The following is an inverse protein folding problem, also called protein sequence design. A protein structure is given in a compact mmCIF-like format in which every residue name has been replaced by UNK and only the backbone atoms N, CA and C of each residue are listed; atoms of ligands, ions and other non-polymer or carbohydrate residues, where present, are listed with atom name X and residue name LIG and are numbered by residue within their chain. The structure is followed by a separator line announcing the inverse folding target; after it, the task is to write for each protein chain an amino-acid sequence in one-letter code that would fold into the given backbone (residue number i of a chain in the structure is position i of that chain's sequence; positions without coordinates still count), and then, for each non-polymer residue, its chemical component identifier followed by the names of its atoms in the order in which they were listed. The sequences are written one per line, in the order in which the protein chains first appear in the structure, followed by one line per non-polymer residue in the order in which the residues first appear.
data_IF_402047158171
#
_entry.id   IF_402047158171
#
_cell.length_a   1.000
_cell.length_b   1.000
_cell.length_c   1.000
_cell.angle_alpha   90.00
_cell.angle_beta   90.00
_cell.angle_gamma   90.00
#
_symmetry.space_group_name_H-M   'P 1'
#
loop_
_entity.id
_entity.type
_entity.pdbx_description
1 polymer ?
#
# COMPACT_ATOMS: atom_id res chain seq x y z
N UNK A 1 7.77 26.11 9.34
CA UNK A 1 7.60 25.05 10.02
C UNK A 1 7.02 23.85 9.01
N UNK A 2 7.62 22.80 8.25
CA UNK A 2 6.53 22.41 6.83
C UNK A 2 5.76 21.59 7.64
N UNK A 3 4.48 21.64 6.66
CA UNK A 3 3.49 20.63 6.87
C UNK A 3 3.78 19.68 7.36
N UNK A 4 3.07 18.76 7.85
CA UNK A 4 3.58 17.63 8.41
C UNK A 4 2.91 16.82 7.28
N UNK A 5 3.51 15.49 6.86
CA UNK A 5 3.45 14.92 5.81
C UNK A 5 2.20 14.29 6.35
N UNK A 6 1.12 13.34 5.65
CA UNK A 6 0.28 12.05 5.78
C UNK A 6 1.01 11.12 6.82
N UNK A 7 0.51 10.61 7.38
CA UNK A 7 1.19 9.42 7.95
C UNK A 7 0.01 8.42 7.48
N UNK A 8 0.33 7.15 6.97
CA UNK A 8 -0.61 6.02 6.15
C UNK A 8 -0.32 4.79 6.84
N UNK A 9 -1.57 4.32 7.13
CA UNK A 9 -1.26 2.87 7.38
C UNK A 9 -1.11 1.36 6.73
N UNK A 10 -2.33 1.46 5.75
CA UNK A 10 -1.96 1.05 4.44
C UNK A 10 -2.64 1.88 3.33
N UNK A 11 -1.74 1.11 1.81
CA UNK A 11 -2.65 1.91 0.65
C UNK A 11 -2.90 0.07 -0.27
N UNK A 12 -3.98 0.23 -0.31
CA UNK A 12 -4.69 -0.95 -1.24
C UNK A 12 -5.06 -0.41 -2.61
N UNK A 13 -4.34 -0.91 -3.63
CA UNK A 13 -4.87 -0.42 -5.22
C UNK A 13 -5.43 -2.03 -5.89
N UNK A 14 -6.73 -1.89 -6.46
CA UNK A 14 -7.22 -3.20 -6.82
C UNK A 14 -7.57 -2.17 -8.71
N UNK A 15 -7.84 -2.83 -9.56
CA UNK A 15 -8.23 -2.29 -10.81
C UNK A 15 -9.61 -1.87 -10.58
N UNK A 16 -9.23 -0.02 -10.53
CA UNK A 16 -10.47 0.48 -10.66
C UNK A 16 -11.04 1.52 -8.98
N UNK A 17 -9.93 1.12 -8.45
CA UNK A 17 -10.18 1.38 -6.83
C UNK A 17 -8.84 1.75 -6.28
N UNK A 18 -8.80 2.46 -5.25
CA UNK A 18 -7.58 2.86 -4.54
C UNK A 18 -7.93 3.19 -3.30
N UNK A 19 -7.61 2.74 -1.86
CA UNK A 19 -8.23 2.74 -0.51
C UNK A 19 -6.49 3.16 0.22
N UNK A 20 -6.56 4.56 0.90
CA UNK A 20 -5.73 4.37 1.64
C UNK A 20 -6.27 4.45 2.88
N UNK A 21 -5.85 3.97 3.89
CA UNK A 21 -6.28 4.49 5.46
C UNK A 21 -5.00 5.18 5.95
N UNK A 22 -5.13 6.58 6.64
CA UNK A 22 -4.39 7.42 7.37
C UNK A 22 -4.81 8.11 8.20
N UNK A 23 -3.98 8.99 8.84
CA UNK A 23 -3.82 9.72 9.79
C UNK A 23 -3.92 11.54 9.16
N UNK A 24 -4.94 12.47 9.14
CA UNK A 24 -4.66 13.44 8.46
C UNK A 24 -3.90 14.62 9.56
N UNK A 25 -2.98 15.61 8.67
CA UNK A 25 -2.33 16.16 9.58
C UNK A 25 -2.83 17.18 9.87
N UNK A 26 -4.06 17.56 9.41
CA UNK A 26 -5.00 18.62 9.82
C UNK A 26 -6.18 18.12 10.58
N UNK A 27 -6.34 17.21 10.74
CA UNK A 27 -7.28 16.79 11.50
C UNK A 27 -6.90 15.29 12.22
N UNK A 28 -5.79 15.48 13.40
CA UNK A 28 -5.09 14.29 13.94
C UNK A 28 -5.57 13.46 14.95
N UNK A 29 -7.06 13.12 15.14
CA UNK A 29 -7.87 12.92 16.04
C UNK A 29 -7.23 11.08 16.11
N UNK A 30 -7.90 10.52 14.92
CA UNK A 30 -7.98 9.27 14.76
C UNK A 30 -7.78 8.94 12.95
N UNK A 31 -7.25 7.59 12.62
CA UNK A 31 -7.30 7.37 11.20
C UNK A 31 -8.34 7.23 10.79
N UNK A 32 -9.01 7.46 9.41
CA UNK A 32 -9.81 7.63 8.68
C UNK A 32 -9.02 6.59 7.36
N UNK A 33 -10.40 6.29 6.38
CA UNK A 33 -10.16 5.73 5.36
C UNK A 33 -10.70 6.59 3.87
N UNK A 34 -9.57 6.46 3.23
CA UNK A 34 -10.57 7.28 1.67
C UNK A 34 -10.35 6.75 0.92
N UNK A 35 -11.31 6.31 -0.08
CA UNK A 35 -11.46 5.43 -1.47
C UNK A 35 -11.79 6.18 -2.69
N UNK A 36 -10.91 5.57 -3.42
CA UNK A 36 -11.04 6.64 -4.54
C UNK A 36 -11.24 5.54 -6.00
N UNK A 37 -12.54 5.81 -6.46
CA UNK A 37 -13.36 5.07 -7.23
C UNK A 37 -13.27 6.07 -8.66
N UNK A 38 -13.37 5.63 -9.68
CA UNK A 38 -13.99 6.37 -11.20
C UNK A 38 -14.06 7.82 -11.24
N UNK A 39 -12.80 8.26 -10.53
CA UNK A 39 -12.51 9.28 -11.20
C UNK A 39 -13.13 10.37 -9.75
N UNK A 40 -13.29 9.71 -8.74
CA UNK A 40 -13.52 10.24 -7.37
C UNK A 40 -13.43 9.94 -6.35
N UNK A 41 -13.14 10.42 -5.51
CA UNK A 41 -12.69 10.45 -3.90
C UNK A 41 -14.05 10.23 -2.99
N UNK A 42 -14.29 9.43 -2.80
CA UNK A 42 -15.85 9.00 -1.73
C UNK A 42 -15.37 9.86 -0.21
N UNK A 43 -16.43 10.12 0.46
CA UNK A 43 -16.28 10.11 2.00
C UNK A 43 -15.33 9.80 2.89
N UNK A 44 -14.68 10.14 3.48
CA UNK A 44 -14.06 9.44 4.68
C UNK A 44 -14.60 8.64 5.50
N UNK A 45 -14.37 7.65 6.21
CA UNK A 45 -14.70 6.69 7.08
C UNK A 45 -13.67 6.51 7.82
N UNK A 46 -13.80 7.21 9.64
CA UNK A 46 -13.13 6.01 10.80
C UNK A 46 -12.93 5.05 10.13
N UNK A 47 -11.75 4.54 10.78
CA UNK A 47 -11.17 3.36 11.19
C UNK A 47 -11.08 2.90 12.90
N UNK A 48 -11.45 1.59 12.69
CA UNK A 48 -11.44 1.64 13.99
C UNK A 48 -10.35 0.49 14.61
N UNK A 49 -9.23 0.90 15.15
CA UNK A 49 -7.91 0.06 16.00
C UNK A 49 -8.54 -0.75 17.34
N UNK A 50 -9.59 -0.68 17.56
CA UNK A 50 -9.63 -1.52 19.20
C UNK A 50 -9.33 -0.33 20.00
N UNK A 51 -8.66 0.81 20.51
CA UNK A 51 -7.81 1.30 21.39
C UNK A 51 -6.88 0.89 21.48
N UNK A 52 -5.94 0.50 20.10
CA UNK A 52 -4.74 -0.32 20.31
C UNK A 52 -3.94 1.11 19.54
N UNK A 53 -3.00 1.73 20.20
CA UNK A 53 -2.65 3.05 19.94
C UNK A 53 -1.50 2.63 19.57
N UNK A 54 -1.13 2.01 20.00
CA UNK A 54 0.82 1.18 19.94
C UNK A 54 0.94 0.49 18.64
N UNK A 55 -0.27 -0.07 18.74
CA UNK A 55 -0.37 -0.99 17.31
C UNK A 55 -0.44 0.14 16.01
N UNK A 56 -1.22 1.00 16.01
CA UNK A 56 -1.47 1.88 15.14
C UNK A 56 -0.35 2.73 15.17
N UNK A 57 0.56 3.05 15.90
CA UNK A 57 1.92 3.93 16.04
C UNK A 57 2.95 3.17 14.98
N UNK A 58 2.92 2.31 15.24
CA UNK A 58 4.04 1.29 14.96
C UNK A 58 3.44 0.95 13.27
N UNK A 59 2.54 0.66 13.04
CA UNK A 59 2.02 0.82 11.50
C UNK A 59 2.18 1.80 10.33
N UNK A 60 2.40 2.94 11.16
CA UNK A 60 2.02 4.40 10.53
C UNK A 60 3.09 4.41 9.79
N UNK A 61 3.44 4.79 8.60
CA UNK A 61 4.33 5.64 8.05
C UNK A 61 4.22 6.85 6.90
N UNK A 62 5.24 7.69 6.75
CA UNK A 62 4.94 9.10 5.67
C UNK A 62 5.09 8.44 4.58
N UNK A 63 3.97 8.88 3.49
CA UNK A 63 3.48 8.94 2.53
C UNK A 63 4.73 9.17 1.41
N UNK A 64 5.14 10.16 1.78
CA UNK A 64 6.72 10.76 1.61
C UNK A 64 7.79 9.44 1.24
N UNK A 65 7.98 8.71 1.84
CA UNK A 65 8.46 6.90 1.83
C UNK A 65 8.48 6.10 0.75
N UNK A 66 6.98 6.17 -0.12
CA UNK A 66 6.38 5.56 -1.31
C UNK A 66 5.92 6.01 -2.05
N UNK A 67 7.24 7.02 -2.89
CA UNK A 67 6.91 7.58 -3.90
C UNK A 67 6.60 7.09 -5.13
N UNK A 68 5.31 7.56 -5.84
CA UNK A 68 4.59 6.94 -6.38
C UNK A 68 5.12 6.62 -7.96
N UNK A 69 6.37 6.94 -8.46
CA UNK A 69 7.69 6.61 -9.40
C UNK A 69 7.56 5.11 -9.19
N UNK A 70 7.67 4.78 -7.65
CA UNK A 70 8.24 3.66 -7.13
C UNK A 70 7.25 2.29 -6.89
N UNK A 71 6.40 3.20 -6.89
CA UNK A 71 4.97 2.21 -7.25
C UNK A 71 5.11 1.80 -8.32
N UNK A 72 5.00 2.38 -9.45
CA UNK A 72 4.90 2.46 -10.98
C UNK A 72 5.83 1.18 -11.15
N UNK A 73 6.97 1.53 -10.71
CA UNK A 73 8.03 0.90 -11.11
C UNK A 73 8.29 -0.79 -10.79
N UNK A 74 7.70 -0.95 -9.23
CA UNK A 74 7.72 -2.33 -9.05
C UNK A 74 6.16 -3.08 -9.45
N UNK A 75 5.06 -2.34 -9.79
CA UNK A 75 3.77 -2.88 -10.41
C UNK A 75 4.44 -3.35 -11.87
N UNK A 76 5.32 -2.38 -12.46
CA UNK A 76 5.60 -2.81 -14.34
C UNK A 76 6.48 -3.94 -14.62
N UNK A 77 7.64 -3.93 -12.95
CA UNK A 77 8.26 -5.17 -12.85
C UNK A 77 7.87 -6.31 -12.62
N UNK A 78 6.52 -6.42 -11.62
CA UNK A 78 5.98 -7.28 -11.23
C UNK A 78 5.73 -9.01 -12.40
N UNK A 79 4.52 -8.67 -13.18
CA UNK A 79 4.54 -9.56 -14.20
C UNK A 79 5.62 -10.31 -14.73
N UNK A 80 6.82 -9.79 -15.25
CA UNK A 80 7.61 -10.33 -15.52
C UNK A 80 8.40 -11.16 -14.60
N UNK A 81 8.73 -10.53 -13.56
CA UNK A 81 9.34 -11.49 -12.39
C UNK A 81 8.81 -12.44 -11.85
N UNK A 82 7.27 -12.12 -11.71
CA UNK A 82 6.89 -13.48 -11.58
C UNK A 82 6.73 -14.91 -12.41
N UNK A 83 7.13 -14.50 -13.70
CA UNK A 83 7.32 -15.95 -14.38
C UNK A 83 6.11 -16.39 -15.07
N UNK A 84 4.85 -15.70 -15.05
CA UNK A 84 3.30 -16.01 -14.99
C UNK A 84 3.10 -15.41 -16.14
N UNK A 85 3.22 -16.56 -17.43
CA UNK A 85 2.79 -16.02 -18.75
C UNK A 85 1.34 -15.61 -19.10
N UNK A 86 1.63 -14.71 -19.55
CA UNK A 86 0.11 -13.19 -19.60
C UNK A 86 -0.62 -13.01 -18.20
N UNK A 87 0.14 -13.06 -17.31
CA UNK A 87 -0.14 -12.32 -16.37
C UNK A 87 -0.67 -10.98 -16.08
N UNK A 88 -1.19 -10.81 -15.25
CA UNK A 88 -2.08 -9.35 -14.92
C UNK A 88 -1.57 -9.33 -13.14
N UNK A 89 -1.46 -7.50 -12.72
CA UNK A 89 -1.58 -7.29 -11.31
C UNK A 89 -2.50 -7.20 -11.66
N UNK A 90 -3.38 -8.46 -10.01
CA UNK A 90 -4.63 -8.43 -9.47
C UNK A 90 -4.55 -7.35 -8.27
N UNK A 91 -3.53 -6.83 -7.62
CA UNK A 91 -3.80 -5.78 -6.41
C UNK A 91 -2.11 -5.81 -6.01
N UNK A 92 -2.17 -4.44 -5.34
CA UNK A 92 -1.45 -4.53 -4.25
C UNK A 92 -1.57 -3.51 -3.02
N UNK A 93 -0.73 -4.08 -2.31
CA UNK A 93 -0.79 -3.77 -0.70
C UNK A 93 0.54 -2.92 -0.38
N UNK A 94 0.32 -1.71 0.06
CA UNK A 94 1.37 -1.28 0.85
C UNK A 94 1.37 -0.96 2.54
N UNK A 95 2.36 -1.50 3.04
CA UNK A 95 2.03 -1.72 4.41
C UNK A 95 3.48 -1.79 5.53
N UNK A 96 3.85 -1.58 6.26
CA UNK A 96 4.95 -2.22 7.06
C UNK A 96 4.91 -3.59 7.59
N UNK A 97 5.95 -4.30 7.28
CA UNK A 97 5.89 -6.06 7.33
C UNK A 97 6.40 -6.43 8.84
N UNK A 98 5.33 -5.88 9.54
CA UNK A 98 4.98 -6.12 10.88
C UNK A 98 4.40 -7.42 11.26
N UNK A 99 5.07 -8.78 11.83
CA UNK A 99 6.05 -8.00 13.05
C UNK A 99 7.26 -8.32 12.92
N UNK A 100 7.54 -8.61 11.60
CA UNK A 100 8.57 -9.44 10.96
C UNK A 100 9.93 -8.33 10.80
N UNK A 101 9.53 -7.41 10.57
CA UNK A 101 10.56 -6.15 10.39
C UNK A 101 9.35 -4.62 10.41
N UNK A 102 10.45 -3.61 10.63
CA UNK A 102 9.65 -2.13 10.17
C UNK A 102 9.64 -1.44 8.88
N UNK A 103 10.36 -2.24 7.74
CA UNK A 103 10.27 -1.45 6.42
C UNK A 103 9.37 -2.01 5.94
N UNK A 104 8.87 -0.86 4.62
CA UNK A 104 7.64 -0.94 4.26
C UNK A 104 8.05 -1.85 3.32
N UNK A 105 6.89 -2.60 2.80
CA UNK A 105 6.85 -3.74 1.48
C UNK A 105 5.79 -3.27 1.14
N UNK A 106 5.93 -3.63 -0.52
CA UNK A 106 4.85 -3.45 -1.62
C UNK A 106 4.34 -4.87 -2.09
N UNK A 107 3.36 -5.25 -1.63
CA UNK A 107 2.82 -6.89 -1.99
C UNK A 107 1.72 -6.96 -2.95
N UNK A 108 2.60 -7.22 -4.10
CA UNK A 108 2.20 -7.25 -5.57
C UNK A 108 1.10 -8.48 -5.37
N UNK A 109 0.43 -9.41 -6.31
CA UNK A 109 -0.31 -10.00 -6.34
C UNK A 109 -0.74 -10.27 -7.96
N UNK A 110 0.13 -11.08 -8.61
CA UNK A 110 0.15 -11.34 -10.01
C UNK A 110 -0.73 -12.59 -10.33
N UNK A 111 -1.76 -12.57 -11.43
CA UNK A 111 -3.07 -13.54 -11.70
C UNK A 111 -2.57 -13.79 -12.87
N UNK A 112 -2.47 -15.36 -13.62
CA UNK A 112 -2.78 -15.70 -14.74
C UNK A 112 -4.20 -16.43 -14.48
N UNK A 113 -4.27 -17.80 -15.68
CA UNK A 113 -5.34 -18.36 -16.05
C UNK A 113 -5.37 -19.48 -15.30
N UNK A 114 -4.33 -20.05 -14.70
CA UNK A 114 -4.17 -21.18 -13.98
C UNK A 114 -3.43 -21.31 -12.55
N UNK A 115 -2.72 -19.94 -12.74
CA UNK A 115 -1.34 -19.69 -11.15
C UNK A 115 -1.74 -18.81 -10.50
N UNK A 116 -1.38 -17.99 -9.50
CA UNK A 116 -1.26 -16.23 -8.79
C UNK A 116 0.63 -16.76 -8.15
N UNK A 117 1.22 -15.76 -8.30
CA UNK A 117 2.13 -15.56 -7.72
C UNK A 117 1.95 -13.95 -6.59
N UNK A 118 3.02 -14.21 -5.56
CA UNK A 118 3.07 -12.51 -5.11
C UNK A 118 4.76 -12.34 -4.87
N UNK A 119 4.63 -11.34 -5.49
CA UNK A 119 5.67 -10.00 -5.63
C UNK A 119 6.07 -9.25 -4.79
N UNK A 120 6.80 -9.37 -4.35
CA UNK A 120 7.36 -8.04 -2.84
C UNK A 120 9.00 -6.95 -3.55
N UNK A 121 8.41 -6.35 -2.83
CA UNK A 121 8.96 -5.01 -3.47
C UNK A 121 9.50 -4.33 -2.19
N UNK A 122 10.57 -3.46 -2.29
CA UNK A 122 11.05 -2.41 -1.18
C UNK A 122 10.88 -0.90 -1.52
N UNK A 123 10.68 -0.05 -1.01
CA UNK A 123 10.13 1.45 -1.51
C UNK A 123 10.92 2.05 -2.28
N UNK A 124 12.24 1.40 -2.85
CA UNK A 124 12.50 1.86 -4.14
C UNK A 124 11.73 0.90 -5.50
N UNK A 125 11.02 0.52 -5.22
CA UNK A 125 10.57 0.10 -6.18
C UNK A 125 11.02 -1.45 -7.03
N UNK A 126 12.30 -1.97 -6.12
CA UNK A 126 13.44 -3.18 -6.50
C UNK A 126 12.08 -4.27 -5.87
N UNK A 127 12.40 -5.28 -6.41
CA UNK A 127 11.66 -6.54 -6.55
C UNK A 127 12.85 -7.47 -5.60
N UNK A 128 12.56 -7.84 -4.12
CA UNK A 128 13.04 -8.76 -3.09
C UNK A 128 12.61 -9.86 -3.34
N UNK A 129 11.49 -10.52 -3.55
CA UNK A 129 10.90 -11.66 -3.51
C UNK A 129 9.97 -12.13 -4.16
N UNK A 130 9.51 -13.38 -4.94
CA UNK A 130 8.62 -14.05 -5.28
C UNK A 130 8.09 -14.89 -4.86
N UNK A 131 6.74 -15.22 -4.06
CA UNK A 131 6.34 -16.24 -3.83
C UNK A 131 5.21 -17.32 -4.34
#
# INVERSE_FOLDING_TARGET
MGAHSMEVVEVTIVPGVLTIEAIDPNAPIEPNQWQYTSGVVGPSRPVDYGDDVEALRQNLFPVDDVPAVNITAAVGAAVAASGIADGAVGSLSITRNLPFDTNIVMFINVQGERSSKQVRADVTGQITEVV
#
